data_IF_907897744365
#
_entry.id   IF_907897744365
#
_cell.length_a   1.000
_cell.length_b   1.000
_cell.length_c   1.000
_cell.angle_alpha   90.00
_cell.angle_beta   90.00
_cell.angle_gamma   90.00
#
_symmetry.space_group_name_H-M   'P 1'
#
loop_
_entity.id
_entity.type
_entity.pdbx_description
1 polymer ?
#
# COMPACT_ATOMS: atom_id res chain seq x y z
N UNK A 1 5.83 -6.69 -13.97
CA UNK A 1 7.01 -5.21 -13.30
C UNK A 1 6.43 -4.26 -13.29
N UNK A 2 5.18 -3.71 -14.21
CA UNK A 2 4.59 -1.95 -14.32
C UNK A 2 3.84 -2.16 -12.76
N UNK A 3 3.05 -3.52 -12.71
CA UNK A 3 2.11 -3.67 -11.57
C UNK A 3 2.41 -3.65 -10.27
N UNK A 4 3.49 -4.06 -10.19
CA UNK A 4 4.46 -4.07 -8.60
C UNK A 4 4.48 -2.48 -8.36
N UNK A 5 5.03 -1.93 -9.26
CA UNK A 5 6.12 -0.62 -9.30
C UNK A 5 4.59 0.89 -8.75
N UNK A 6 3.52 0.52 -9.71
CA UNK A 6 2.19 1.40 -9.28
C UNK A 6 1.73 1.13 -8.23
N UNK A 7 1.57 -0.02 -7.76
CA UNK A 7 1.02 -0.31 -6.09
C UNK A 7 2.05 0.51 -5.01
N UNK A 8 3.10 0.93 -5.24
CA UNK A 8 3.94 1.30 -4.16
C UNK A 8 3.84 2.93 -4.35
N UNK A 9 3.45 3.75 -5.62
CA UNK A 9 3.24 4.90 -6.22
C UNK A 9 2.35 5.39 -4.67
N UNK A 10 2.65 6.61 -4.39
CA UNK A 10 1.80 7.44 -3.75
C UNK A 10 0.63 7.52 -4.23
N UNK A 11 0.99 7.84 -5.33
CA UNK A 11 -0.56 8.50 -6.47
C UNK A 11 -1.88 7.47 -6.76
N UNK A 12 -1.72 6.33 -6.61
CA UNK A 12 -2.20 5.02 -6.94
C UNK A 12 -2.91 4.39 -5.19
N UNK A 13 -2.37 5.44 -4.28
CA UNK A 13 -3.25 4.81 -3.01
C UNK A 13 -4.17 5.83 -2.95
N UNK A 14 -5.74 4.92 -2.56
CA UNK A 14 -6.99 5.62 -1.98
C UNK A 14 -6.92 6.25 -0.85
N UNK A 15 -6.47 6.29 0.08
CA UNK A 15 -6.67 7.01 1.29
C UNK A 15 -5.20 8.28 0.71
N UNK A 16 -5.75 9.67 0.89
CA UNK A 16 -4.99 10.99 1.11
C UNK A 16 -4.03 10.86 2.39
N UNK A 17 -2.74 10.20 2.23
CA UNK A 17 -1.60 10.12 3.19
C UNK A 17 -0.62 9.38 2.11
N UNK A 18 0.71 10.10 2.50
CA UNK A 18 2.05 10.09 1.75
C UNK A 18 3.02 8.66 2.09
N UNK A 19 2.78 7.68 1.45
CA UNK A 19 3.18 6.20 2.45
C UNK A 19 4.71 6.70 2.58
N UNK A 20 5.73 7.48 1.91
CA UNK A 20 6.85 8.25 1.84
C UNK A 20 7.14 8.70 3.74
N UNK A 21 6.29 9.25 4.14
CA UNK A 21 6.20 9.78 5.68
C UNK A 21 6.28 9.10 6.69
N UNK A 22 5.75 8.06 5.98
CA UNK A 22 5.67 6.79 7.23
C UNK A 22 6.44 5.15 6.41
N UNK A 23 6.26 3.87 8.20
CA UNK A 23 6.89 2.88 7.52
C UNK A 23 5.71 1.77 7.38
N UNK A 24 5.62 1.05 7.20
CA UNK A 24 4.52 -0.52 6.19
C UNK A 24 5.23 -1.43 7.79
N UNK A 25 4.08 -1.70 8.56
CA UNK A 25 4.10 -2.18 9.54
C UNK A 25 3.80 -3.87 8.84
N UNK A 26 2.60 -3.96 8.25
CA UNK A 26 2.14 -4.76 7.15
C UNK A 26 1.87 -4.52 5.90
N UNK A 27 2.00 -5.38 5.03
CA UNK A 27 1.75 -4.96 3.58
C UNK A 27 0.65 -6.29 3.13
N UNK A 28 0.06 -6.34 2.20
CA UNK A 28 -0.44 -7.38 1.31
C UNK A 28 -0.71 -6.82 -0.22
N UNK A 29 -0.30 -7.59 -1.14
CA UNK A 29 -0.76 -7.60 -2.75
C UNK A 29 -1.07 -8.75 -3.06
N UNK A 30 -2.22 -8.44 -3.68
CA UNK A 30 -3.21 -9.10 -4.50
C UNK A 30 -3.46 -9.08 -5.61
N UNK A 31 -2.77 -9.72 -6.75
CA UNK A 31 -2.27 -10.01 -8.22
C UNK A 31 -3.49 -10.36 -8.29
N UNK A 32 -4.11 -10.48 -9.68
CA UNK A 32 -5.16 -11.26 -10.16
C UNK A 32 -4.80 -10.63 -12.11
N UNK A 33 -5.32 -11.85 -12.35
CA UNK A 33 -5.18 -12.05 -14.01
C UNK A 33 -3.86 -13.39 -14.04
N UNK A 34 -3.85 -13.85 -15.37
CA UNK A 34 -2.84 -14.98 -15.75
C UNK A 34 -1.44 -14.56 -15.33
N UNK A 35 -0.34 -14.75 -14.73
CA UNK A 35 0.76 -14.09 -14.65
C UNK A 35 1.93 -15.31 -14.23
N UNK A 36 3.46 -15.18 -14.12
CA UNK A 36 4.36 -16.20 -13.00
C UNK A 36 4.62 -15.67 -11.94
N UNK A 37 4.03 -16.94 -11.32
CA UNK A 37 4.11 -16.36 -9.54
C UNK A 37 5.75 -16.58 -8.98
N UNK A 38 6.70 -17.06 -9.49
CA UNK A 38 7.72 -16.87 -9.90
C UNK A 38 8.61 -15.16 -9.83
N UNK A 39 7.80 -14.47 -11.09
CA UNK A 39 7.96 -12.83 -11.36
C UNK A 39 7.61 -11.96 -10.14
N UNK A 40 6.55 -12.74 -9.61
CA UNK A 40 5.69 -11.50 -8.55
C UNK A 40 6.27 -11.52 -7.50
N UNK A 41 7.44 -12.54 -6.64
CA UNK A 41 7.88 -12.79 -6.00
C UNK A 41 9.34 -11.95 -6.21
N UNK A 42 9.79 -12.54 -7.29
CA UNK A 42 11.24 -11.69 -7.48
C UNK A 42 10.72 -10.25 -7.36
N UNK A 43 9.35 -9.90 -8.07
CA UNK A 43 9.37 -7.99 -8.16
C UNK A 43 9.04 -7.52 -6.36
N UNK A 44 8.03 -8.24 -5.99
CA UNK A 44 8.06 -8.16 -4.50
C UNK A 44 8.99 -8.52 -3.85
N UNK A 45 10.10 -8.95 -3.80
CA UNK A 45 11.57 -8.84 -3.14
C UNK A 45 12.01 -7.92 -3.57
N UNK A 46 12.17 -7.44 -4.97
CA UNK A 46 13.49 -6.23 -5.37
C UNK A 46 12.57 -4.66 -4.82
N UNK A 47 11.27 -4.96 -4.49
CA UNK A 47 11.09 -3.47 -3.85
C UNK A 47 11.08 -3.69 -2.69
N UNK A 48 10.96 -4.35 -1.78
CA UNK A 48 11.28 -4.41 -0.43
C UNK A 48 12.78 -4.18 -0.12
N UNK A 49 12.98 -4.65 -0.75
CA UNK A 49 14.95 -4.35 -0.85
C UNK A 49 15.24 -3.21 -1.07
N UNK A 50 15.15 -2.63 -1.93
CA UNK A 50 15.18 -1.34 -2.66
C UNK A 50 14.65 0.09 -1.76
N UNK A 51 13.49 -0.37 -0.80
CA UNK A 51 12.83 0.53 -0.31
C UNK A 51 12.89 -0.16 1.24
N UNK A 52 13.63 -0.40 1.66
CA UNK A 52 13.92 -1.18 3.28
C UNK A 52 13.97 -0.40 4.20
N UNK A 53 13.97 0.58 4.35
CA UNK A 53 13.89 1.59 5.10
C UNK A 53 12.67 2.19 5.34
N UNK A 54 11.58 2.29 4.34
CA UNK A 54 10.06 1.99 4.61
C UNK A 54 9.05 1.18 5.39
N UNK A 55 9.94 -0.12 5.41
CA UNK A 55 9.25 -1.02 6.32
C UNK A 55 10.10 -1.49 7.63
N UNK A 56 9.24 -2.02 8.28
CA UNK A 56 9.70 -1.85 9.88
C UNK A 56 10.38 -3.42 10.27
N UNK A 57 11.47 -2.73 10.66
CA UNK A 57 12.63 -4.35 10.71
C UNK A 57 11.90 -5.14 11.46
N UNK A 58 11.05 -4.63 12.60
CA UNK A 58 11.22 -5.91 13.92
C UNK A 58 9.90 -6.35 13.88
N UNK A 59 9.38 -6.38 12.16
CA UNK A 59 8.29 -7.65 11.71
C UNK A 59 9.14 -8.24 10.23
N UNK A 60 9.80 -9.10 10.79
CA UNK A 60 9.96 -10.09 9.75
C UNK A 60 9.26 -10.84 8.58
N UNK A 61 9.36 -10.39 7.22
CA UNK A 61 8.37 -10.96 5.79
C UNK A 61 7.38 -10.36 6.24
N UNK A 62 7.02 -8.82 6.32
CA UNK A 62 5.95 -8.52 6.53
C UNK A 62 4.89 -8.53 5.28
N UNK A 63 5.36 -8.18 4.10
CA UNK A 63 4.66 -8.21 3.02
C UNK A 63 4.44 -9.80 2.44
N UNK A 64 3.43 -10.03 2.04
CA UNK A 64 2.54 -11.17 1.34
C UNK A 64 1.93 -10.84 0.42
N UNK A 65 2.22 -11.97 -0.77
CA UNK A 65 1.70 -11.49 -2.07
C UNK A 65 0.61 -12.80 -2.26
N UNK A 66 -0.33 -12.73 -2.83
CA UNK A 66 -1.07 -13.58 -3.43
C UNK A 66 -1.54 -13.65 -4.84
N UNK A 67 -1.66 -14.28 -5.96
CA UNK A 67 -2.05 -14.78 -7.26
C UNK A 67 -3.43 -15.35 -7.50
N UNK A 68 -4.31 -14.53 -8.24
CA UNK A 68 -5.71 -15.19 -8.21
C UNK A 68 -5.81 -14.95 -10.54
N UNK A 69 -6.05 -16.20 -10.89
CA UNK A 69 -5.84 -16.70 -12.22
C UNK A 69 -7.18 -15.75 -13.09
N UNK A 70 -8.21 -15.68 -11.98
CA UNK A 70 -9.74 -14.96 -12.51
C UNK A 70 -9.55 -13.25 -12.45
N UNK A 71 -9.40 -12.44 -13.71
CA UNK A 71 -8.55 -11.02 -13.82
C UNK A 71 -10.31 -10.79 -13.30
N UNK A 72 -10.21 -9.02 -13.23
CA UNK A 72 -11.00 -8.20 -13.01
C UNK A 72 -11.82 -7.92 -14.83
N UNK A 73 -13.27 -7.68 -14.68
CA UNK A 73 -14.26 -7.25 -15.76
C UNK A 73 -13.46 -6.06 -16.54
N UNK A 74 -12.94 -6.44 -17.72
CA UNK A 74 -12.10 -5.28 -18.97
C UNK A 74 -10.80 -4.83 -18.88
N UNK A 75 -10.68 -5.96 -17.94
CA UNK A 75 -8.86 -5.78 -17.87
C UNK A 75 -8.69 -7.16 -17.66
N UNK A 76 -7.37 -7.61 -18.30
CA UNK A 76 -6.38 -8.49 -18.59
C UNK A 76 -5.49 -8.53 -16.96
N UNK A 77 -5.14 -8.25 -16.23
CA UNK A 77 -4.43 -8.07 -15.14
C UNK A 77 -4.70 -6.81 -14.06
N UNK A 78 -4.84 -7.09 -13.16
CA UNK A 78 -4.62 -5.76 -11.80
C UNK A 78 -4.05 -6.57 -10.66
N UNK A 79 -3.68 -5.50 -10.08
CA UNK A 79 -3.25 -5.90 -8.23
C UNK A 79 -4.08 -5.22 -7.55
N UNK A 80 -4.10 -5.31 -6.30
CA UNK A 80 -5.20 -4.39 -5.22
C UNK A 80 -3.70 -4.32 -4.18
N UNK A 81 -3.55 -3.78 -3.65
CA UNK A 81 -2.84 -2.99 -2.51
C UNK A 81 -3.62 -3.26 -1.10
N UNK A 82 -2.79 -3.70 0.28
CA UNK A 82 -3.95 -3.18 1.17
C UNK A 82 -2.08 -3.38 2.37
N UNK A 83 -2.14 -1.78 2.52
CA UNK A 83 -0.59 -1.30 3.60
C UNK A 83 -1.59 -1.05 4.57
N UNK A 84 -0.87 -1.67 5.73
CA UNK A 84 -0.99 -0.75 7.10
C UNK A 84 0.34 0.03 7.31
N UNK A 85 0.08 0.98 7.40
CA UNK A 85 1.27 2.41 7.21
C UNK A 85 0.88 3.09 8.51
N UNK A 86 1.98 3.98 9.28
CA UNK A 86 1.85 4.68 9.94
C UNK A 86 1.66 6.09 9.19
N UNK A 87 1.93 5.73 8.12
CA UNK A 87 1.55 7.46 7.14
C UNK A 87 -0.16 8.01 7.51
N UNK A 88 -1.43 6.72 7.62
CA UNK A 88 -2.44 6.81 8.21
C UNK A 88 -2.75 8.06 9.06
N UNK A 89 -1.29 8.51 9.67
CA UNK A 89 -1.53 9.12 10.80
C UNK A 89 -1.92 11.28 10.39
N UNK A 90 -1.77 10.86 8.80
CA UNK A 90 -2.40 11.94 8.38
C UNK A 90 -3.19 12.61 8.16
N UNK A 91 -4.23 10.86 7.71
CA UNK A 91 -5.86 11.48 7.12
C UNK A 91 -6.19 11.88 8.49
N UNK A 92 -5.54 11.14 10.04
CA UNK A 92 -6.22 11.36 11.42
C UNK A 92 -6.22 13.15 11.87
N UNK A 93 -5.27 13.33 11.62
CA UNK A 93 -4.35 15.08 11.77
C UNK A 93 -5.15 15.68 11.10
N UNK A 94 -5.52 15.48 10.30
CA UNK A 94 -6.37 16.31 9.09
C UNK A 94 -8.03 16.21 9.76
N UNK A 95 -8.31 15.00 10.09
CA UNK A 95 -9.97 15.24 10.34
C UNK A 95 -9.79 15.98 12.15
N UNK A 96 -9.07 15.65 12.86
CA UNK A 96 -8.43 16.01 14.17
C UNK A 96 -8.68 18.04 13.99
N UNK A 97 -7.89 17.99 13.07
CA UNK A 97 -7.57 19.47 12.80
C UNK A 97 -9.16 20.24 12.51
N UNK A 98 -10.23 19.83 11.21
CA UNK A 98 -11.36 20.34 10.88
C UNK A 98 -12.12 20.42 12.74
N UNK A 99 -12.23 18.89 13.14
CA UNK A 99 -13.14 19.04 14.47
C UNK A 99 -12.87 19.89 15.25
N UNK A 100 -11.58 20.20 15.92
CA UNK A 100 -11.06 20.95 16.49
C UNK A 100 -11.56 22.12 16.22
N UNK A 101 -11.40 22.99 15.15
CA UNK A 101 -12.25 23.87 14.26
C UNK A 101 -13.34 24.41 14.90
N UNK A 102 -14.06 23.15 14.11
CA UNK A 102 -15.74 23.20 14.34
C UNK A 102 -16.11 23.20 16.28
N UNK A 103 -15.60 22.21 16.68
CA UNK A 103 -15.63 22.20 18.04
C UNK A 103 -15.66 23.45 18.90
N UNK A 104 -14.41 24.21 18.81
CA UNK A 104 -14.14 25.45 19.78
C UNK A 104 -14.88 26.16 19.41
N UNK A 105 -15.84 26.47 18.10
CA UNK A 105 -17.07 27.36 18.04
C UNK A 105 -18.20 26.81 18.54
N UNK A 106 -18.70 25.80 18.64
CA UNK A 106 -19.72 24.73 19.27
C UNK A 106 -20.76 25.07 18.16
N UNK A 107 -20.11 25.24 16.88
CA UNK A 107 -21.04 24.76 15.53
C UNK A 107 -22.18 23.66 15.73
#
# INVERSE_FOLDING_TARGET
PELTQQMWDAKNMMCAADPRHGRYLTASAMFRGRMSTKEVDEQMLNVQNKNSSYFVEWIPNNVKSSVCDIPPKGLKMASTFIGNSTSIQEMFRRVSEQFTAMFRRKA
#
